data_IF_899585417354
#
_entry.id   IF_899585417354
#
_cell.length_a   1.000
_cell.length_b   1.000
_cell.length_c   1.000
_cell.angle_alpha   90.00
_cell.angle_beta   90.00
_cell.angle_gamma   90.00
#
_symmetry.space_group_name_H-M   'P 1'
#
loop_
_entity.id
_entity.type
_entity.pdbx_description
1 polymer ?
#
# COMPACT_ATOMS: atom_id res chain seq x y z
N UNK A 1 24.43 -6.99 -14.26
CA UNK A 1 23.43 -6.17 -13.39
C UNK A 1 23.84 -6.59 -11.86
N UNK A 2 23.70 -4.71 -11.25
CA UNK A 2 24.10 -4.72 -9.95
C UNK A 2 23.20 -5.11 -9.32
N UNK A 3 22.93 -6.42 -8.89
CA UNK A 3 21.59 -6.51 -8.15
C UNK A 3 21.23 -5.99 -6.55
N UNK A 4 22.74 -5.79 -6.01
CA UNK A 4 22.80 -4.96 -4.62
C UNK A 4 22.43 -3.57 -4.76
N UNK A 5 22.68 -2.49 -6.08
CA UNK A 5 22.38 -1.31 -6.16
C UNK A 5 20.51 -1.24 -6.55
N UNK A 6 19.71 -2.09 -7.46
CA UNK A 6 18.64 -2.31 -7.10
C UNK A 6 18.12 -2.57 -5.72
N UNK A 7 18.40 -3.37 -5.39
CA UNK A 7 17.62 -4.00 -3.81
C UNK A 7 18.07 -2.76 -3.04
N UNK A 8 18.87 -2.16 -2.61
CA UNK A 8 19.44 -1.21 -2.28
C UNK A 8 18.62 0.65 -2.36
N UNK A 9 17.83 0.42 -3.83
CA UNK A 9 17.31 1.21 -4.38
C UNK A 9 15.70 1.04 -3.64
N UNK A 10 15.39 -0.08 -3.96
CA UNK A 10 14.63 -0.92 -3.36
C UNK A 10 13.72 -0.70 -2.14
N UNK A 11 15.20 -0.94 -0.88
CA UNK A 11 14.66 -0.71 0.29
C UNK A 11 14.84 0.64 0.35
N UNK A 12 15.24 1.52 0.04
CA UNK A 12 15.31 3.01 0.31
C UNK A 12 13.96 3.56 0.20
N UNK A 13 13.22 2.82 -0.96
CA UNK A 13 11.76 3.38 -1.57
C UNK A 13 10.79 3.16 -0.37
N UNK A 14 10.57 1.55 0.26
CA UNK A 14 9.50 1.19 0.40
C UNK A 14 9.33 1.52 1.87
N UNK A 15 10.19 2.28 3.09
CA UNK A 15 9.41 3.19 3.43
C UNK A 15 9.27 4.54 3.92
N UNK A 16 9.43 5.11 2.44
CA UNK A 16 8.67 6.27 2.15
C UNK A 16 7.38 5.96 1.90
N UNK A 17 6.97 4.95 0.81
CA UNK A 17 5.62 4.84 0.24
C UNK A 17 4.92 4.27 1.67
N UNK A 18 5.68 2.91 2.65
CA UNK A 18 5.08 2.93 3.80
C UNK A 18 4.60 4.10 4.91
N UNK A 19 5.62 5.05 5.22
CA UNK A 19 5.39 6.25 5.83
C UNK A 19 4.02 7.30 5.48
N UNK A 20 4.42 7.06 3.90
CA UNK A 20 2.85 8.33 3.11
C UNK A 20 1.83 7.29 3.74
N UNK A 21 1.74 6.04 3.38
CA UNK A 21 0.22 5.41 3.51
C UNK A 21 -0.25 5.41 5.24
N UNK A 22 0.55 5.40 6.11
CA UNK A 22 0.69 5.71 7.36
C UNK A 22 -0.06 6.83 7.92
N UNK A 23 0.62 7.96 7.16
CA UNK A 23 0.29 8.97 7.37
C UNK A 23 -1.66 9.50 6.59
N UNK A 24 -1.68 8.88 5.48
CA UNK A 24 -2.87 9.32 4.52
C UNK A 24 -3.50 8.52 5.76
N UNK A 25 -3.95 7.56 6.02
CA UNK A 25 -4.56 7.02 6.92
C UNK A 25 -5.15 7.47 7.66
N UNK A 26 -4.12 8.51 8.47
CA UNK A 26 -4.34 9.27 9.57
C UNK A 26 -5.78 10.43 9.55
N UNK A 27 -6.40 10.63 8.02
CA UNK A 27 -7.01 11.85 7.81
C UNK A 27 -8.14 10.92 7.97
N UNK A 28 -8.08 9.89 8.55
CA UNK A 28 -9.80 8.77 8.87
C UNK A 28 -10.11 9.22 10.56
N UNK A 29 -11.27 10.63 10.43
CA UNK A 29 -11.57 10.61 11.51
C UNK A 29 -12.55 9.69 12.25
N UNK A 30 -12.57 8.28 11.68
CA UNK A 30 -13.80 7.10 12.39
C UNK A 30 -12.20 6.16 12.75
N UNK A 31 -12.59 5.30 13.51
CA UNK A 31 -11.27 4.45 14.07
C UNK A 31 -11.58 3.49 15.00
N UNK A 32 -10.91 2.87 15.57
CA UNK A 32 -10.50 2.15 16.95
C UNK A 32 -10.27 3.50 17.62
N UNK A 33 -10.74 3.21 18.86
CA UNK A 33 -10.65 4.29 20.15
C UNK A 33 -9.51 3.65 20.60
N UNK A 34 -9.27 2.32 21.03
CA UNK A 34 -8.15 1.71 21.47
C UNK A 34 -7.27 1.37 20.58
N UNK A 35 -6.06 1.10 21.17
CA UNK A 35 -4.52 0.63 20.10
C UNK A 35 -5.22 -0.61 19.54
N UNK A 36 -5.90 -1.65 19.96
CA UNK A 36 -6.47 -2.62 19.35
C UNK A 36 -7.64 -3.01 20.29
N UNK A 37 -8.69 -4.24 19.46
CA UNK A 37 -9.88 -4.92 19.50
C UNK A 37 -9.33 -6.61 19.85
N UNK A 38 -9.74 -7.47 20.51
CA UNK A 38 -9.29 -8.99 20.32
C UNK A 38 -11.02 -9.17 19.30
N UNK A 39 -10.96 -9.62 18.25
CA UNK A 39 -11.93 -10.17 17.64
C UNK A 39 -11.30 -11.68 16.97
N UNK A 40 -12.89 -12.83 17.16
CA UNK A 40 -12.53 -14.10 16.83
C UNK A 40 -10.93 -14.45 17.55
N UNK A 41 -10.38 -14.18 18.53
CA UNK A 41 -9.24 -14.77 18.88
C UNK A 41 -7.77 -13.77 18.46
N UNK A 42 -8.49 -12.92 17.19
CA UNK A 42 -7.13 -12.07 16.65
C UNK A 42 -7.10 -11.12 16.93
N UNK A 43 -5.90 -10.38 17.39
CA UNK A 43 -5.31 -9.29 17.39
C UNK A 43 -5.52 -8.22 16.33
N UNK A 44 -6.46 -7.31 16.18
CA UNK A 44 -6.40 -6.29 15.02
C UNK A 44 -6.34 -5.29 15.92
N UNK A 45 -5.04 -4.48 14.79
CA UNK A 45 -4.43 -3.17 15.43
C UNK A 45 -5.53 -1.97 14.57
N UNK A 46 -5.38 -0.54 15.18
CA UNK A 46 -5.15 0.58 14.48
C UNK A 46 -4.65 0.51 12.48
N UNK A 47 -5.33 0.72 11.90
CA UNK A 47 -5.43 0.85 10.10
C UNK A 47 -3.50 1.48 10.06
N UNK A 48 -3.53 2.63 10.90
CA UNK A 48 -2.10 3.43 10.49
C UNK A 48 -0.82 2.70 10.91
N UNK A 49 -1.65 1.90 12.03
CA UNK A 49 -0.71 1.04 13.17
C UNK A 49 0.06 -0.39 12.36
N UNK A 50 -0.86 -0.73 11.82
CA UNK A 50 -0.54 -2.33 10.64
C UNK A 50 -0.14 -2.06 10.18
N UNK A 51 -0.28 -0.87 9.09
CA UNK A 51 0.72 -0.77 7.75
C UNK A 51 2.27 -0.98 7.63
N UNK A 52 2.41 -2.37 6.93
CA UNK A 52 3.43 -3.27 7.05
C UNK A 52 3.94 -3.09 5.47
N UNK A 53 5.43 -3.87 5.70
CA UNK A 53 5.83 -4.13 4.07
C UNK A 53 6.74 -4.99 4.14
N UNK A 54 6.75 -5.87 3.14
CA UNK A 54 7.60 -6.93 2.79
C UNK A 54 8.20 -7.28 1.43
N UNK A 55 9.40 -8.06 1.11
CA UNK A 55 9.80 -8.22 0.15
C UNK A 55 10.40 -9.94 -0.01
N UNK A 56 9.71 -10.30 -1.43
CA UNK A 56 10.41 -11.25 -1.90
C UNK A 56 11.69 -11.28 -2.83
N UNK A 57 12.31 -12.31 -3.07
CA UNK A 57 13.29 -12.30 -3.40
C UNK A 57 13.86 -13.68 -4.52
N UNK A 58 14.29 -13.40 -5.82
CA UNK A 58 14.66 -14.72 -6.23
C UNK A 58 15.86 -14.55 -7.13
N UNK A 59 16.89 -15.35 -7.22
CA UNK A 59 18.35 -15.39 -7.10
C UNK A 59 18.97 -13.75 -6.89
N UNK A 60 18.77 -13.74 -5.72
CA UNK A 60 18.88 -12.55 -4.63
C UNK A 60 18.47 -10.90 -5.06
N UNK A 61 17.73 -10.84 -6.28
CA UNK A 61 17.25 -9.38 -6.71
C UNK A 61 15.42 -9.73 -5.97
N UNK A 62 15.40 -8.39 -5.96
CA UNK A 62 13.72 -8.19 -5.19
C UNK A 62 12.30 -7.92 -6.29
N UNK A 63 12.06 -9.06 -6.24
CA UNK A 63 11.21 -9.32 -7.29
C UNK A 63 9.89 -8.99 -7.39
N UNK A 64 9.52 -8.79 -5.96
CA UNK A 64 7.93 -8.47 -5.41
C UNK A 64 8.08 -7.38 -3.55
N UNK A 65 7.77 -6.39 -3.79
CA UNK A 65 7.19 -5.93 -2.95
C UNK A 65 5.31 -5.74 -2.70
N UNK A 66 5.09 -5.91 -1.45
CA UNK A 66 4.28 -6.29 -0.89
C UNK A 66 3.93 -5.32 0.34
N UNK A 67 2.47 -4.27 0.63
CA UNK A 67 1.72 -4.00 1.36
C UNK A 67 1.16 -4.54 1.75
N UNK A 68 1.40 -4.98 3.22
CA UNK A 68 0.12 -5.55 4.05
C UNK A 68 -0.53 -4.43 5.00
N UNK A 69 -1.68 -4.71 5.68
CA UNK A 69 -2.71 -3.89 6.71
C UNK A 69 -3.93 -4.87 6.97
N UNK A 70 -4.06 -4.29 8.07
CA UNK A 70 -5.66 -4.98 8.66
C UNK A 70 -6.98 -4.75 7.49
N UNK A 71 -7.70 -5.79 7.61
CA UNK A 71 -8.49 -6.11 6.57
C UNK A 71 -9.28 -4.97 6.54
N UNK A 72 -10.02 -4.28 8.19
CA UNK A 72 -10.52 -3.01 7.98
C UNK A 72 -10.50 -1.75 6.87
N UNK A 73 -9.02 -1.69 6.37
CA UNK A 73 -8.84 -1.01 5.73
C UNK A 73 -9.30 -1.34 3.97
N UNK A 74 -9.58 -2.28 3.63
CA UNK A 74 -10.00 -2.98 2.74
C UNK A 74 -11.83 -2.18 2.46
N UNK A 75 -12.47 -2.24 3.88
CA UNK A 75 -13.60 -1.63 4.07
C UNK A 75 -13.67 -0.10 3.48
N UNK A 76 -12.89 0.26 4.66
CA UNK A 76 -12.66 1.90 4.05
C UNK A 76 -12.72 2.42 3.16
N UNK A 77 -11.33 1.21 1.65
CA UNK A 77 -11.41 1.34 0.23
C UNK A 77 -12.90 1.30 -0.55
N UNK A 78 -13.51 0.19 0.03
CA UNK A 78 -14.56 -0.15 -0.36
C UNK A 78 -16.06 0.36 -0.41
N UNK A 79 -15.86 0.84 1.22
CA UNK A 79 -17.27 2.05 1.52
C UNK A 79 -18.06 0.99 2.16
N UNK A 80 -17.70 -0.35 2.77
CA UNK A 80 -18.42 -1.20 3.37
C UNK A 80 -18.17 -1.41 4.65
N UNK A 81 -18.89 -2.31 5.30
CA UNK A 81 -19.03 -2.59 6.84
C UNK A 81 -20.24 -3.20 7.51
N UNK A 82 -20.31 -2.69 8.76
CA UNK A 82 -21.66 -3.04 9.11
C UNK A 82 -22.96 -2.38 8.81
N UNK A 83 -23.85 -2.89 7.95
CA UNK A 83 -25.20 -2.48 7.76
C UNK A 83 -24.63 -2.05 6.24
N UNK A 84 -23.65 -2.51 5.80
CA UNK A 84 -22.76 -1.72 4.49
C UNK A 84 -22.16 -2.38 3.53
N UNK A 85 -23.09 -2.96 1.87
CA UNK A 85 -22.43 -4.07 1.67
C UNK A 85 -22.04 -3.47 0.12
N UNK A 86 -21.23 -3.47 -0.78
CA UNK A 86 -20.85 -3.46 -2.02
C UNK A 86 -21.58 -4.78 -3.08
N UNK A 87 -22.49 -4.36 -3.52
CA UNK A 87 -23.35 -5.16 -4.85
C UNK A 87 -23.11 -4.19 -6.28
N UNK A 88 -22.69 -4.73 -7.15
CA UNK A 88 -22.74 -4.19 -8.66
C UNK A 88 -21.79 -2.98 -8.53
N UNK A 89 -20.56 -2.65 -7.76
CA UNK A 89 -19.94 -1.21 -8.02
C UNK A 89 -20.48 -0.45 -6.74
N UNK A 90 -21.48 -0.63 -6.40
CA UNK A 90 -22.64 0.21 -5.49
C UNK A 90 -22.63 -0.02 -3.84
N UNK A 91 -22.36 0.85 -3.06
CA UNK A 91 -22.50 0.81 -1.31
C UNK A 91 -24.03 0.80 -0.87
N UNK A 92 -24.76 -0.30 -1.02
CA UNK A 92 -26.37 -0.29 -0.59
C UNK A 92 -25.99 -0.67 1.00
N UNK A 93 -27.43 0.06 1.75
CA UNK A 93 -27.58 -0.11 2.75
C UNK A 93 -28.72 -1.26 3.15
N UNK A 94 -27.69 -2.41 3.96
CA UNK A 94 -28.36 -3.60 4.21
C UNK A 94 -29.12 -3.22 5.56
N UNK A 95 -28.96 -2.67 6.61
CA UNK A 95 -29.72 -2.70 8.04
C UNK A 95 -30.64 -2.26 7.84
N UNK A 96 -31.71 -3.34 8.82
CA UNK A 96 -33.27 -2.78 9.23
C UNK A 96 -32.96 -1.76 10.56
N UNK A 97 -33.07 -0.23 10.19
CA UNK A 97 -33.48 0.61 11.21
C UNK A 97 -32.43 2.27 10.69
N UNK A 98 -32.74 3.55 11.69
CA UNK A 98 -32.20 4.70 10.45
C UNK A 98 -30.95 4.69 10.17
N UNK A 99 -30.92 5.38 9.37
CA UNK A 99 -29.66 5.58 8.57
C UNK A 99 -28.86 6.39 9.88
N UNK A 100 -28.15 6.09 10.78
CA UNK A 100 -27.33 7.10 11.43
C UNK A 100 -25.77 8.06 10.62
N UNK A 101 -25.61 6.87 9.78
CA UNK A 101 -24.32 7.57 8.97
C UNK A 101 -24.31 6.86 7.44
N UNK A 102 -24.18 7.81 6.18
CA UNK A 102 -23.75 6.80 4.71
C UNK A 102 -22.23 6.81 5.34
N UNK A 103 -22.33 5.55 4.48
CA UNK A 103 -20.71 5.63 4.13
C UNK A 103 -20.54 5.56 2.64
N UNK A 104 -19.04 5.90 2.40
CA UNK A 104 -18.57 6.44 1.02
C UNK A 104 -17.11 5.80 0.52
N UNK A 105 -17.03 4.90 -0.13
CA UNK A 105 -15.85 4.69 -0.56
C UNK A 105 -14.60 5.58 -0.25
N UNK A 106 -13.44 5.39 0.10
CA UNK A 106 -12.66 6.34 0.39
C UNK A 106 -11.57 5.84 -0.62
N UNK A 107 -10.43 5.96 -1.35
CA UNK A 107 -9.29 6.11 -2.30
C UNK A 107 -8.28 6.43 -1.12
N UNK A 108 -7.42 5.86 -0.90
CA UNK A 108 -6.22 6.25 0.25
C UNK A 108 -5.28 5.25 0.32
N UNK A 109 -5.20 4.13 -0.91
CA UNK A 109 -3.78 3.19 -1.11
C UNK A 109 -3.46 3.49 -2.23
N UNK A 110 -4.35 3.61 -3.43
CA UNK A 110 -3.72 3.96 -4.94
C UNK A 110 -3.39 5.17 -5.05
N UNK A 111 -3.44 6.01 -5.14
CA UNK A 111 -3.03 7.52 -4.70
C UNK A 111 -1.89 7.87 -4.17
N UNK A 112 -1.89 6.86 -3.22
CA UNK A 112 -0.25 6.57 -2.29
C UNK A 112 0.93 6.70 -3.34
N UNK A 113 0.26 5.19 -4.16
CA UNK A 113 0.88 4.36 -4.77
C UNK A 113 1.43 5.12 -6.03
N UNK A 114 0.63 6.11 -6.79
CA UNK A 114 0.44 6.14 -8.17
C UNK A 114 1.58 7.62 -7.91
N UNK A 115 1.27 8.36 -6.58
CA UNK A 115 2.46 8.98 -6.78
C UNK A 115 4.31 8.86 -6.52
N UNK A 116 4.21 7.46 -6.18
CA UNK A 116 5.67 6.89 -5.54
C UNK A 116 6.48 5.91 -6.74
N UNK A 117 5.56 5.55 -7.33
CA UNK A 117 5.67 4.55 -8.36
C UNK A 117 6.43 5.24 -9.48
N UNK A 118 6.53 6.25 -10.35
CA UNK A 118 7.02 6.89 -11.45
C UNK A 118 8.43 7.00 -10.70
N UNK A 119 8.58 7.71 -9.26
CA UNK A 119 10.12 8.05 -9.09
C UNK A 119 11.12 6.55 -9.23
N UNK A 120 10.44 5.27 -8.85
CA UNK A 120 10.85 3.81 -8.67
C UNK A 120 11.38 3.74 -9.79
N UNK A 121 10.26 3.76 -10.98
CA UNK A 121 10.45 3.25 -12.24
C UNK A 121 11.52 4.02 -12.74
N UNK A 122 12.13 5.42 -12.71
CA UNK A 122 12.90 5.76 -13.52
C UNK A 122 14.17 5.58 -12.94
N UNK A 123 14.57 5.34 -11.77
CA UNK A 123 15.43 5.23 -11.33
C UNK A 123 15.98 3.78 -11.69
N UNK A 124 14.85 2.50 -11.84
CA UNK A 124 15.62 1.41 -11.99
C UNK A 124 15.77 1.55 -13.61
N UNK A 125 14.89 2.09 -14.19
CA UNK A 125 15.27 2.60 -15.68
C UNK A 125 16.44 2.64 -16.13
N UNK A 126 16.78 3.62 -15.37
CA UNK A 126 18.40 4.10 -14.90
C UNK A 126 19.31 3.25 -14.68
N UNK A 127 19.34 2.86 -14.07
CA UNK A 127 19.95 1.47 -13.32
C UNK A 127 20.50 0.46 -14.65
N UNK A 128 19.13 -0.05 -15.11
CA UNK A 128 19.36 -0.45 -16.12
C UNK A 128 19.99 -0.23 -17.91
N UNK A 129 19.90 0.96 -18.01
CA UNK A 129 20.35 1.56 -19.07
C UNK A 129 21.79 1.54 -19.09
N UNK A 130 22.30 2.22 -17.79
CA UNK A 130 24.10 2.14 -17.34
C UNK A 130 24.48 1.02 -16.96
N UNK A 131 24.00 -0.48 -16.74
CA UNK A 131 24.42 -1.42 -16.63
C UNK A 131 24.59 -1.75 -18.58
N UNK A 132 23.42 -2.07 -19.15
CA UNK A 132 23.59 -2.30 -20.70
C UNK A 132 24.51 -1.62 -21.50
N UNK A 133 24.85 -0.15 -21.49
CA UNK A 133 26.22 0.46 -21.94
C UNK A 133 27.19 -0.15 -20.99
N UNK A 134 27.51 -0.22 -19.85
CA UNK A 134 28.87 -0.74 -19.65
C UNK A 134 28.85 -2.03 -19.87
N UNK A 135 27.88 -3.13 -20.18
CA UNK A 135 27.91 -4.23 -20.37
C UNK A 135 28.73 -4.10 -21.83
N UNK A 136 28.08 -3.23 -23.31
CA UNK A 136 28.13 -3.19 -24.16
C UNK A 136 29.82 -2.25 -24.18
N UNK A 137 30.74 -2.18 -23.31
CA UNK A 137 31.73 -0.65 -24.07
C UNK A 137 30.97 0.50 -24.67
N UNK A 138 29.92 0.56 -24.65
CA UNK A 138 29.43 1.86 -25.67
C UNK A 138 30.23 3.26 -25.15
N UNK A 139 31.03 3.95 -25.02
CA UNK A 139 31.21 5.13 -24.84
C UNK A 139 30.14 6.01 -25.88
N UNK A 140 29.31 6.90 -25.12
CA UNK A 140 28.51 8.02 -26.21
C UNK A 140 29.82 8.99 -25.75
N UNK A 141 30.39 9.69 -26.68
CA UNK A 141 30.96 11.00 -26.30
C UNK A 141 30.28 11.90 -26.76
#
# INVERSE_FOLDING_TARGET
>A
MKIEEQNALILSWIPKVRTALKSNVLRFSKGKSQSFVIRKNQKEGKLHQSIKSSTARDLGEIEKISFQFERHGVFVHKGVGRGYEATKGFVIRTAKGPVLKRRVSVEWFNPVLERFIPELADKIASLNTNAAVSATDMKIN
#
